data_IF_568347904703
#
_entry.id   IF_568347904703
#
_cell.length_a   1.000
_cell.length_b   1.000
_cell.length_c   1.000
_cell.angle_alpha   90.00
_cell.angle_beta   90.00
_cell.angle_gamma   90.00
#
_symmetry.space_group_name_H-M   'P 1'
#
loop_
_entity.id
_entity.type
_entity.pdbx_description
1 polymer ?
#
# COMPACT_ATOMS: atom_id res chain seq x y z
N UNK A 1 -3.69 -18.81 0.00
CA UNK A 1 -2.56 -17.58 -0.38
C UNK A 1 -1.16 -18.39 -0.96
N UNK A 2 -0.52 -17.47 -2.32
CA UNK A 2 -0.02 -18.14 -2.59
C UNK A 2 1.51 -18.36 -2.19
N UNK A 3 1.76 -19.67 -2.24
CA UNK A 3 3.09 -20.18 -1.60
C UNK A 3 4.42 -19.44 -2.42
N UNK A 4 4.37 -18.52 -3.52
CA UNK A 4 5.54 -18.38 -4.37
C UNK A 4 5.77 -17.39 -4.32
N UNK A 5 4.79 -15.92 -4.07
CA UNK A 5 5.36 -14.35 -3.97
C UNK A 5 6.13 -14.12 -2.73
N UNK A 6 6.73 -13.61 -3.08
CA UNK A 6 7.86 -12.69 -1.94
C UNK A 6 8.35 -11.45 -2.34
N UNK A 7 8.49 -10.33 -1.39
CA UNK A 7 8.80 -9.07 -1.74
C UNK A 7 9.78 -9.06 -3.09
N UNK A 8 10.94 -9.74 -3.05
CA UNK A 8 11.76 -9.80 -4.42
C UNK A 8 10.82 -10.28 -5.48
N UNK A 9 10.01 -11.06 -5.27
CA UNK A 9 9.45 -11.33 -6.81
C UNK A 9 8.54 -10.61 -7.65
N UNK A 10 7.38 -10.15 -5.99
CA UNK A 10 6.50 -9.03 -6.65
C UNK A 10 7.72 -7.51 -6.76
N UNK A 11 8.60 -7.21 -6.45
CA UNK A 11 9.52 -6.29 -7.23
C UNK A 11 9.90 -6.94 -8.64
N UNK A 12 10.28 -7.60 -8.57
CA UNK A 12 10.31 -7.87 -10.04
C UNK A 12 9.38 -7.89 -10.54
N UNK A 13 8.39 -7.79 -10.77
CA UNK A 13 7.39 -7.05 -12.00
C UNK A 13 6.75 -5.95 -11.87
N UNK A 14 7.07 -4.85 -10.84
CA UNK A 14 6.54 -3.68 -10.71
C UNK A 14 7.28 -2.52 -12.26
N UNK A 15 8.07 -3.13 -12.71
CA UNK A 15 8.06 -2.37 -13.96
C UNK A 15 6.87 -2.70 -15.02
N UNK A 16 6.50 -4.04 -15.21
CA UNK A 16 5.54 -3.93 -16.02
C UNK A 16 4.13 -3.76 -15.43
N UNK A 17 4.01 -3.66 -14.39
CA UNK A 17 2.84 -3.71 -13.39
C UNK A 17 2.60 -1.71 -13.43
N UNK A 18 3.32 -1.46 -13.18
CA UNK A 18 3.15 0.38 -13.60
C UNK A 18 2.74 0.95 -14.93
N UNK A 19 3.01 0.13 -16.14
CA UNK A 19 2.21 0.52 -17.38
C UNK A 19 0.94 0.66 -17.37
N UNK A 20 0.09 -0.46 -16.26
CA UNK A 20 -1.32 -0.65 -16.86
C UNK A 20 -1.67 -0.11 -15.10
N UNK A 21 -1.07 -0.26 -14.56
CA UNK A 21 -1.75 -0.38 -12.71
C UNK A 21 -1.34 1.00 -11.99
N UNK A 22 -2.32 1.66 -11.36
CA UNK A 22 -1.59 2.78 -10.33
C UNK A 22 -1.45 2.56 -8.91
N UNK A 23 -1.26 0.88 -8.42
CA UNK A 23 -0.78 0.45 -7.21
C UNK A 23 -1.27 -0.94 -7.20
N UNK A 24 -0.55 -1.60 -5.84
CA UNK A 24 -0.38 -3.63 -6.18
C UNK A 24 -0.98 -2.93 -4.61
N UNK A 25 -1.54 -4.34 -4.33
CA UNK A 25 -2.39 -5.24 -3.22
C UNK A 25 -1.42 -6.51 -2.62
N UNK A 26 -0.39 -6.33 -2.58
CA UNK A 26 0.06 -7.84 -2.14
C UNK A 26 -0.50 -8.48 -0.71
N UNK A 27 0.03 -10.27 -0.10
CA UNK A 27 -0.40 -10.29 1.16
C UNK A 27 0.59 -9.08 2.20
N UNK A 28 -0.24 -8.97 3.54
CA UNK A 28 0.44 -8.80 4.64
C UNK A 28 1.52 -8.67 4.86
N UNK A 29 2.16 -10.39 4.68
CA UNK A 29 3.28 -10.56 4.96
C UNK A 29 4.18 -10.52 3.95
N UNK A 30 3.99 -9.86 2.93
CA UNK A 30 5.22 -10.27 1.76
C UNK A 30 5.39 -8.51 1.78
N UNK A 31 5.28 -7.54 2.63
CA UNK A 31 5.43 -6.62 2.54
C UNK A 31 6.46 -6.13 3.31
N UNK A 32 7.88 -5.24 2.79
CA UNK A 32 9.29 -5.11 3.54
C UNK A 32 9.27 -3.68 3.22
N UNK A 33 10.16 -2.91 3.54
CA UNK A 33 10.81 -1.63 3.62
C UNK A 33 10.88 -1.46 1.59
N UNK A 34 11.84 -2.43 1.17
CA UNK A 34 12.64 -2.29 -0.24
C UNK A 34 11.13 -2.70 -1.14
N UNK A 35 10.11 -3.13 -1.32
CA UNK A 35 8.49 -3.55 -1.95
C UNK A 35 8.50 -2.04 -1.61
N UNK A 36 7.70 -1.51 -0.35
CA UNK A 36 7.27 -0.42 -0.57
C UNK A 36 7.96 1.24 -1.08
N UNK A 37 9.81 1.31 -1.09
CA UNK A 37 10.46 2.16 -1.68
C UNK A 37 10.48 2.15 -3.70
N UNK A 38 10.33 0.52 -3.57
CA UNK A 38 10.15 -0.03 -5.19
C UNK A 38 9.30 0.46 -5.42
N UNK A 39 8.06 -0.10 -5.18
CA UNK A 39 6.52 0.49 -5.73
C UNK A 39 6.38 2.38 -5.81
N UNK A 40 7.30 2.57 -4.65
CA UNK A 40 6.88 4.48 -5.08
C UNK A 40 7.83 4.97 -6.00
N UNK A 41 8.63 4.53 -6.06
CA UNK A 41 9.81 4.40 -7.39
C UNK A 41 8.87 4.57 -8.71
N UNK A 42 8.19 3.81 -8.97
CA UNK A 42 7.10 3.59 -10.11
C UNK A 42 5.89 4.32 -10.08
N UNK A 43 5.89 5.18 -9.21
CA UNK A 43 4.65 6.01 -8.75
C UNK A 43 3.39 4.85 -8.36
N UNK A 44 3.80 4.13 -8.30
CA UNK A 44 2.50 2.64 -7.51
C UNK A 44 2.19 2.83 -6.19
N UNK A 45 0.89 3.03 -5.73
CA UNK A 45 0.55 2.60 -4.61
C UNK A 45 0.44 1.54 -4.36
N UNK A 46 0.93 1.47 -2.66
CA UNK A 46 0.91 0.19 -1.87
C UNK A 46 -0.44 -0.36 -1.07
N UNK A 47 -1.20 -1.39 -0.92
CA UNK A 47 -2.47 -1.27 -0.09
C UNK A 47 -2.28 -2.93 0.05
N UNK A 48 -1.36 -3.10 1.36
CA UNK A 48 -1.64 -4.89 1.31
C UNK A 48 -3.00 -5.44 2.15
N UNK A 49 -3.64 -6.59 2.03
CA UNK A 49 -4.65 -7.47 2.38
C UNK A 49 -3.97 -8.40 3.70
N UNK A 50 -4.64 -9.09 4.08
CA UNK A 50 -5.35 -8.63 4.42
C UNK A 50 -5.39 -8.64 6.59
N UNK A 51 -5.16 -7.07 6.22
CA UNK A 51 -4.90 -6.66 7.99
C UNK A 51 -6.16 -6.58 8.63
N UNK A 52 -5.90 -7.41 10.23
CA UNK A 52 -6.71 -7.75 11.02
C UNK A 52 -6.10 -7.47 12.18
N UNK A 53 -5.42 -7.28 12.80
CA UNK A 53 -4.32 -6.52 13.81
C UNK A 53 -3.62 -5.68 14.04
N UNK A 54 -4.05 -5.09 14.79
CA UNK A 54 -3.29 -3.55 15.36
C UNK A 54 -1.89 -3.28 15.10
N UNK A 55 -0.94 -4.39 15.55
CA UNK A 55 0.57 -4.55 15.41
C UNK A 55 0.66 -4.44 14.18
N UNK A 56 0.24 -4.93 13.62
CA UNK A 56 -0.01 -5.44 11.74
C UNK A 56 0.10 -3.78 11.49
N UNK A 57 -1.33 -3.45 11.60
CA UNK A 57 -1.32 -1.77 10.52
C UNK A 57 -0.41 -1.24 11.30
N UNK A 58 0.08 -1.26 12.66
CA UNK A 58 1.08 0.44 13.19
C UNK A 58 2.40 -0.08 12.42
N UNK A 59 2.52 -1.49 12.32
CA UNK A 59 4.06 -2.03 11.48
C UNK A 59 3.55 -1.94 9.99
N UNK A 60 3.01 -1.65 9.26
CA UNK A 60 2.69 -1.24 7.88
C UNK A 60 2.71 0.03 7.83
N UNK A 61 2.65 0.63 8.63
CA UNK A 61 1.88 2.00 8.63
C UNK A 61 3.70 2.83 8.45
N UNK A 62 4.23 1.91 9.50
CA UNK A 62 5.97 2.73 9.64
C UNK A 62 6.59 2.22 8.45
N UNK A 63 6.16 1.23 7.53
CA UNK A 63 6.77 0.76 6.54
C UNK A 63 6.69 1.60 5.62
N UNK A 64 5.19 2.85 5.10
CA UNK A 64 4.98 3.85 4.49
C UNK A 64 4.10 3.26 3.76
N UNK A 65 3.41 2.36 3.91
CA UNK A 65 2.18 1.62 3.21
C UNK A 65 0.98 2.80 2.37
N UNK A 66 0.49 3.25 1.83
CA UNK A 66 -0.49 3.78 1.22
C UNK A 66 -1.90 3.42 1.96
N UNK A 67 -2.22 2.65 2.55
CA UNK A 67 -3.34 2.24 2.96
C UNK A 67 -3.17 0.75 3.10
N UNK A 68 -4.46 -0.35 3.61
CA UNK A 68 -4.51 -1.56 3.65
C UNK A 68 -5.91 -1.72 3.61
N UNK A 69 -6.47 -2.96 3.04
CA UNK A 69 -7.04 -3.94 3.27
C UNK A 69 -7.56 -4.58 4.91
N UNK A 70 -8.64 -4.45 5.54
CA UNK A 70 -9.47 -4.53 6.59
C UNK A 70 -10.48 -4.61 6.59
N UNK A 71 -11.03 -5.91 7.74
CA UNK A 71 -12.34 -6.00 8.11
C UNK A 71 -12.84 -5.57 9.43
N UNK A 72 -11.79 -4.65 10.02
CA UNK A 72 -11.90 -3.79 10.85
C UNK A 72 -11.59 -2.13 10.88
N UNK A 73 -11.93 -1.27 9.51
CA UNK A 73 -11.88 0.06 9.74
C UNK A 73 -11.53 1.29 11.24
N UNK A 74 -12.82 0.28 12.09
CA UNK A 74 -12.50 1.17 13.05
C UNK A 74 -11.67 1.35 13.82
N UNK A 75 -10.81 -0.43 13.96
CA UNK A 75 -9.08 -0.29 15.08
C UNK A 75 -8.30 0.55 13.69
N UNK A 76 -8.53 0.04 12.51
CA UNK A 76 -7.42 1.35 11.79
C UNK A 76 -7.63 3.10 11.84
N UNK A 77 -8.91 3.27 12.00
CA UNK A 77 -9.27 5.09 12.18
C UNK A 77 -8.49 5.17 13.50
N UNK A 78 -8.96 4.09 14.64
CA UNK A 78 -8.41 4.19 16.10
C UNK A 78 -6.57 4.55 15.78
N UNK A 79 -5.78 3.31 14.88
CA UNK A 79 -4.41 3.88 14.87
C UNK A 79 -3.98 5.12 14.06
N UNK A 80 -4.61 5.47 13.10
CA UNK A 80 -4.45 6.75 12.57
C UNK A 80 -4.78 8.17 13.44
N UNK A 81 -5.28 8.12 14.23
CA UNK A 81 -6.12 9.06 14.74
C UNK A 81 -6.34 10.24 13.62
N UNK A 82 -5.84 11.94 13.80
CA UNK A 82 -6.20 12.69 13.45
C UNK A 82 -5.68 12.38 11.74
N UNK A 83 -4.83 11.35 11.29
CA UNK A 83 -3.90 10.97 10.11
C UNK A 83 -5.40 10.44 9.25
N UNK A 84 -6.74 10.21 9.89
CA UNK A 84 -7.50 8.84 9.20
C UNK A 84 -8.33 9.91 8.07
N UNK A 85 -8.03 9.53 7.25
CA UNK A 85 -8.61 9.69 6.00
C UNK A 85 -10.48 9.92 6.00
N UNK A 86 -11.12 11.15 6.25
CA UNK A 86 -12.69 10.62 6.10
C UNK A 86 -13.51 10.12 5.29
N UNK A 87 -14.23 9.53 5.24
CA UNK A 87 -14.59 8.63 3.77
C UNK A 87 -13.93 8.69 2.21
N UNK A 88 -14.52 8.89 1.16
CA UNK A 88 -13.71 8.75 0.20
C UNK A 88 -12.09 9.30 -0.21
N UNK A 89 -12.29 10.52 0.99
CA UNK A 89 -11.10 11.47 0.45
C UNK A 89 -9.58 10.17 0.57
N UNK A 90 -9.66 9.13 1.53
CA UNK A 90 -8.41 8.20 1.21
C UNK A 90 -7.89 7.97 -0.32
N UNK A 91 -8.33 7.61 -0.72
CA UNK A 91 -8.92 7.21 -2.20
C UNK A 91 -8.58 8.13 -3.13
N UNK A 92 -8.79 9.09 -2.72
CA UNK A 92 -9.08 10.72 -3.91
C UNK A 92 -7.63 10.88 -3.32
N UNK A 93 -6.80 11.14 -2.22
CA UNK A 93 -5.58 11.33 -2.32
C UNK A 93 -4.37 10.13 -2.83
N UNK A 94 -4.56 8.95 -2.71
CA UNK A 94 -3.73 8.11 -3.07
C UNK A 94 -4.18 8.20 -5.27
N UNK A 95 -5.12 8.59 -5.39
CA UNK A 95 -5.65 8.84 -6.89
C UNK A 95 -4.36 10.37 -7.30
N UNK A 96 -4.54 11.45 -6.45
CA UNK A 96 -4.05 12.35 -6.73
C UNK A 96 -2.50 12.20 -6.97
N UNK A 97 -1.81 11.15 -5.58
CA UNK A 97 -0.55 11.25 -5.50
C UNK A 97 0.32 10.41 -6.50
N UNK A 98 -0.39 9.12 -6.86
CA UNK A 98 -0.39 8.82 -8.26
C UNK A 98 0.13 9.52 -9.13
N UNK A 99 -1.12 10.59 -9.81
CA UNK A 99 -1.05 11.03 -10.53
C UNK A 99 -0.24 12.38 -10.55
N UNK A 100 0.00 13.00 -9.49
CA UNK A 100 1.69 13.93 -9.73
C UNK A 100 2.62 13.44 -9.32
N UNK A 101 2.75 12.35 -8.66
CA UNK A 101 4.47 11.47 -9.24
C UNK A 101 4.43 10.72 -10.68
N UNK A 102 3.54 10.45 -11.52
CA UNK A 102 3.65 10.05 -12.77
C UNK A 102 3.85 11.47 -13.85
N UNK A 103 3.39 12.25 -13.27
CA UNK A 103 3.11 13.91 -14.58
C UNK A 103 4.46 14.31 -14.05
N UNK A 104 5.61 13.79 -13.15
CA UNK A 104 6.61 14.19 -12.82
C UNK A 104 7.93 13.21 -13.54
N UNK A 105 7.43 11.76 -13.68
CA UNK A 105 8.11 11.11 -14.37
C UNK A 105 8.96 11.55 -15.89
#
# INVERSE_FOLDING_TARGET
YSSTETSETIQAQLDLVSTYAVGIGPSESDVDAALVEAAHARCLDIHPYTVLETAEMESLIALGVDGMFTNFPDLLDGVLGDQAAGGKSGAVKASKASEACRAGL
#
